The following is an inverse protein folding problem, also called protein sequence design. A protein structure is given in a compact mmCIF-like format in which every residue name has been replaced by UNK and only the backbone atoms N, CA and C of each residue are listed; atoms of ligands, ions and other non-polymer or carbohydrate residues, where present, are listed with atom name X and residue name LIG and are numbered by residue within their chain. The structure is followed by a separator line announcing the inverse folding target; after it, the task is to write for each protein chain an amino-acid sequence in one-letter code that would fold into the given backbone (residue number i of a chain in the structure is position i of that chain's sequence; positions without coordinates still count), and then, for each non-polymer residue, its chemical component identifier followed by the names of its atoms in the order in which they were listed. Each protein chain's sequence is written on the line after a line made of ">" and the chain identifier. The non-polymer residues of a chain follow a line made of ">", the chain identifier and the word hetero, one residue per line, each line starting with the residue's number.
data_IF_054500021660
#
_entry.id   IF_054500021660
#
_cell.length_a   1.000
_cell.length_b   1.000
_cell.length_c   1.000
_cell.angle_alpha   90.00
_cell.angle_beta   90.00
_cell.angle_gamma   90.00
#
_symmetry.space_group_name_H-M   'P 1'
#
loop_
_entity.id
_entity.type
_entity.pdbx_description
1 polymer ?
#
# COMPACT_ATOMS: atom_id res chain seq x y z
N UNK A 1 9.78 -3.56 -15.87
CA UNK A 1 9.15 -2.57 -15.54
C UNK A 1 9.16 -1.17 -16.34
N UNK A 2 8.32 -0.27 -16.27
CA UNK A 2 8.25 1.80 -17.48
C UNK A 2 7.48 1.79 -16.37
N UNK A 3 7.86 3.35 -15.91
CA UNK A 3 7.30 4.09 -15.47
C UNK A 3 6.87 5.36 -15.97
N UNK A 4 5.66 5.91 -15.93
CA UNK A 4 5.41 6.93 -16.81
C UNK A 4 4.80 7.77 -15.51
N UNK A 5 5.34 8.97 -15.84
CA UNK A 5 4.59 10.39 -14.89
C UNK A 5 3.44 10.73 -15.13
N UNK A 6 2.72 11.26 -14.36
CA UNK A 6 1.51 12.53 -14.65
C UNK A 6 2.13 13.86 -15.02
N UNK A 7 1.45 14.39 -15.91
CA UNK A 7 1.88 15.73 -16.57
C UNK A 7 2.02 16.69 -15.59
N UNK A 8 1.42 16.63 -14.17
CA UNK A 8 1.15 17.45 -13.03
C UNK A 8 2.17 17.50 -12.30
N UNK A 9 3.42 16.55 -12.16
CA UNK A 9 4.38 16.45 -11.57
C UNK A 9 4.53 15.76 -10.31
N UNK A 10 3.05 15.40 -9.80
CA UNK A 10 2.98 14.62 -8.43
C UNK A 10 2.38 12.95 -9.38
N UNK A 11 3.37 11.93 -9.33
CA UNK A 11 2.62 10.87 -9.32
C UNK A 11 3.30 9.50 -10.44
N UNK A 12 3.51 8.78 -10.56
CA UNK A 12 4.01 8.30 -11.75
C UNK A 12 3.17 6.62 -11.74
N UNK A 13 2.70 6.40 -13.41
CA UNK A 13 2.27 4.78 -13.09
C UNK A 13 3.88 4.16 -13.21
N UNK A 14 3.40 2.85 -12.89
CA UNK A 14 4.61 1.31 -12.88
C UNK A 14 3.83 0.55 -13.20
N UNK A 15 4.42 -0.29 -14.69
CA UNK A 15 3.98 -1.25 -15.05
C UNK A 15 4.91 -2.17 -15.71
N UNK A 16 4.81 -3.48 -16.27
CA UNK A 16 5.29 -4.12 -16.16
C UNK A 16 6.17 -5.00 -15.27
N UNK A 17 5.35 -5.11 -13.97
CA UNK A 17 6.21 -5.44 -12.69
C UNK A 17 5.07 -6.40 -12.25
N UNK A 18 5.22 -7.58 -11.57
CA UNK A 18 4.61 -8.17 -10.91
C UNK A 18 4.58 -8.53 -9.17
N UNK A 19 3.97 -7.51 -8.42
CA UNK A 19 4.15 -7.52 -6.57
C UNK A 19 4.06 -8.73 -5.98
N UNK A 20 3.39 -9.64 -6.51
CA UNK A 20 3.43 -10.77 -5.64
C UNK A 20 4.38 -11.55 -5.62
N UNK A 21 5.36 -11.35 -6.84
CA UNK A 21 6.87 -11.88 -6.80
C UNK A 21 7.88 -10.87 -6.01
N UNK A 22 9.19 -10.95 -5.50
CA UNK A 22 10.45 -10.26 -4.62
C UNK A 22 10.89 -9.59 -6.18
N UNK A 23 10.38 -8.43 -6.19
CA UNK A 23 11.44 -7.04 -7.16
C UNK A 23 12.43 -7.54 -7.02
N UNK A 24 13.51 -7.31 -8.18
CA UNK A 24 14.84 -7.42 -8.00
C UNK A 24 15.52 -6.41 -7.35
N UNK A 25 16.54 -6.47 -6.74
CA UNK A 25 17.45 -5.20 -5.89
C UNK A 25 17.42 -4.11 -6.92
N UNK A 26 17.72 -4.14 -8.15
CA UNK A 26 17.62 -3.03 -9.38
C UNK A 26 15.86 -2.96 -9.42
N UNK A 27 14.88 -3.45 -9.59
CA UNK A 27 14.08 -2.90 -9.74
C UNK A 27 13.60 -2.17 -8.77
N UNK A 28 13.71 -2.88 -7.40
CA UNK A 28 13.35 -1.76 -5.91
C UNK A 28 14.44 -1.02 -5.69
N UNK A 29 15.38 -0.41 -6.52
CA UNK A 29 16.28 1.17 -6.77
C UNK A 29 15.49 2.01 -7.55
N UNK A 30 15.14 1.16 -8.40
CA UNK A 30 14.24 2.12 -9.16
C UNK A 30 13.14 2.72 -9.36
N UNK A 31 12.52 1.77 -8.16
CA UNK A 31 11.02 2.11 -8.01
C UNK A 31 11.32 3.01 -6.45
N UNK A 32 12.05 2.98 -5.32
CA UNK A 32 12.77 3.68 -4.64
C UNK A 32 12.75 5.47 -4.64
N UNK A 33 13.87 5.23 -6.13
CA UNK A 33 14.05 6.53 -6.74
C UNK A 33 12.78 7.42 -7.48
N UNK A 34 12.27 6.39 -7.91
CA UNK A 34 10.63 7.04 -8.41
C UNK A 34 10.01 7.44 -7.63
N UNK A 35 9.91 6.95 -6.61
CA UNK A 35 9.01 7.37 -5.37
C UNK A 35 9.08 8.27 -4.33
N UNK A 36 10.67 9.08 -4.45
CA UNK A 36 11.63 10.39 -4.04
C UNK A 36 11.07 11.26 -5.21
N UNK A 37 11.18 11.22 -6.58
CA UNK A 37 10.96 11.93 -7.75
C UNK A 37 9.09 12.29 -7.66
N UNK A 38 8.55 11.40 -7.63
CA UNK A 38 7.27 11.76 -7.80
C UNK A 38 6.02 11.36 -7.07
N UNK A 39 6.64 11.36 -5.79
CA UNK A 39 5.78 11.34 -4.17
C UNK A 39 4.96 10.00 -4.31
N UNK A 40 4.37 10.31 -5.11
CA UNK A 40 3.49 8.30 -5.37
C UNK A 40 3.44 7.48 -6.43
N UNK A 41 3.46 6.45 -6.11
CA UNK A 41 3.44 5.73 -7.32
C UNK A 41 2.12 4.77 -7.62
N UNK A 42 1.63 4.11 -8.46
CA UNK A 42 0.47 3.59 -9.07
C UNK A 42 0.94 2.39 -9.72
N UNK A 43 0.70 1.45 -8.87
CA UNK A 43 0.40 -0.02 -9.90
C UNK A 43 -0.62 -0.69 -10.25
N UNK A 44 -0.92 -0.42 -11.45
CA UNK A 44 -2.55 -1.53 -11.96
C UNK A 44 -2.14 -2.08 -12.01
N UNK A 45 -3.49 -2.98 -11.99
CA UNK A 45 -3.36 -4.70 -12.41
C UNK A 45 -2.59 -5.89 -11.23
N UNK A 46 -2.55 -5.33 -10.11
CA UNK A 46 -2.04 -5.74 -8.79
C UNK A 46 -3.20 -6.72 -8.42
N UNK A 47 -2.86 -8.12 -8.23
CA UNK A 47 -3.99 -8.93 -7.16
C UNK A 47 -2.83 -9.34 -5.87
N UNK A 48 -2.71 -8.65 -4.77
CA UNK A 48 -2.81 -8.99 -3.99
C UNK A 48 -3.17 -9.11 -2.87
N UNK A 49 -2.75 -10.40 -1.66
CA UNK A 49 -3.18 -10.50 -0.57
C UNK A 49 -1.98 -9.75 0.43
N UNK A 50 -2.50 -10.11 1.79
CA UNK A 50 -2.05 -9.51 2.82
C UNK A 50 -0.17 -10.07 3.20
N UNK A 51 -0.30 -11.46 2.84
CA UNK A 51 1.45 -11.76 3.00
C UNK A 51 2.08 -10.87 1.87
N UNK A 52 1.57 -10.77 0.49
CA UNK A 52 2.29 -9.72 -0.48
C UNK A 52 2.49 -8.29 -0.21
N UNK A 53 1.31 -7.69 0.15
CA UNK A 53 1.44 -6.66 0.68
C UNK A 53 2.20 -6.37 1.88
N UNK A 54 2.79 -7.34 2.87
CA UNK A 54 3.10 -6.90 3.71
C UNK A 54 4.80 -7.16 3.53
N UNK A 55 4.80 -8.56 2.27
CA UNK A 55 6.26 -8.84 1.80
C UNK A 55 7.22 -7.55 0.52
N UNK A 56 5.74 -6.49 0.07
CA UNK A 56 5.67 -5.42 -0.65
C UNK A 56 6.64 -4.70 -0.06
N UNK A 57 5.73 -4.27 1.10
CA UNK A 57 5.88 -3.09 2.37
C UNK A 57 7.38 -3.16 2.93
N UNK A 58 7.78 -4.35 3.42
CA UNK A 58 8.88 -4.41 4.01
C UNK A 58 10.46 -4.37 3.13
N UNK A 59 9.83 -4.27 2.29
CA UNK A 59 11.36 -3.69 1.31
C UNK A 59 11.61 -2.45 1.53
N UNK A 60 10.65 -1.17 2.06
CA UNK A 60 10.81 0.45 2.33
C UNK A 60 11.21 0.52 3.69
N UNK A 61 11.26 -0.90 4.64
CA UNK A 61 11.57 -0.64 6.00
C UNK A 61 10.62 -1.51 6.90
N UNK A 62 10.74 -1.03 8.16
CA UNK A 62 9.81 -2.13 9.13
C UNK A 62 8.34 -1.53 9.11
N UNK A 63 7.79 -2.42 9.60
CA UNK A 63 6.13 -2.42 8.75
C UNK A 63 5.80 -2.09 10.19
N UNK A 64 4.90 -0.71 10.77
CA UNK A 64 4.12 -0.61 11.81
C UNK A 64 3.06 -1.32 11.94
N UNK A 65 2.15 -1.78 12.78
CA UNK A 65 0.99 -1.66 13.32
C UNK A 65 0.02 -0.75 13.72
N UNK A 66 -0.53 -0.73 12.83
CA UNK A 66 -1.21 0.92 13.77
C UNK A 66 -1.90 1.39 14.72
N UNK A 67 -2.02 2.17 14.77
CA UNK A 67 -2.18 2.61 16.68
C UNK A 67 -3.71 2.35 17.02
N UNK A 68 -4.34 2.69 16.38
CA UNK A 68 -6.17 1.73 16.01
C UNK A 68 -6.28 0.29 16.54
N UNK A 69 -4.99 -0.40 16.22
CA UNK A 69 -4.91 -2.21 16.28
C UNK A 69 -6.69 -2.71 16.35
N UNK A 70 -6.97 -2.26 15.04
CA UNK A 70 -7.88 -3.04 14.89
C UNK A 70 -8.14 -3.47 13.43
N UNK A 71 -9.20 -4.21 13.08
CA UNK A 71 -9.52 -4.86 11.67
C UNK A 71 -8.09 -5.01 10.56
N UNK A 72 -7.11 -5.85 11.55
CA UNK A 72 -6.15 -6.63 10.60
C UNK A 72 -6.34 -7.99 9.88
N UNK A 73 -5.23 -8.29 8.86
CA UNK A 73 -5.60 -8.81 8.10
C UNK A 73 -4.99 -10.43 8.92
N UNK A 74 -6.24 -11.07 8.47
CA UNK A 74 -5.30 -12.91 9.64
C UNK A 74 -3.67 -12.95 9.57
N UNK A 75 -3.24 -12.84 10.53
CA UNK A 75 -2.39 -13.43 10.80
C UNK A 75 -0.51 -12.34 10.13
N UNK A 76 -1.52 -11.41 9.72
CA UNK A 76 -0.57 -9.80 9.20
C UNK A 76 -1.25 -8.68 9.77
N UNK A 77 -0.87 -8.55 11.29
CA UNK A 77 -1.29 -7.17 12.15
C UNK A 77 -0.35 -6.11 11.45
N UNK A 78 0.50 -5.97 10.77
CA UNK A 78 1.04 -4.71 9.95
C UNK A 78 0.34 -4.60 8.57
N UNK A 79 -1.39 -5.22 8.42
CA UNK A 79 -2.01 -4.94 6.75
C UNK A 79 -3.24 -4.85 7.71
N UNK A 80 -3.72 -3.48 7.79
CA UNK A 80 -4.92 -2.45 8.41
C UNK A 80 -6.34 -2.84 6.90
N UNK A 81 -6.95 -3.72 7.39
CA UNK A 81 -8.35 -3.52 6.37
C UNK A 81 -9.31 -2.05 6.70
N UNK A 82 -8.92 -1.38 5.45
CA UNK A 82 -9.99 -0.26 5.41
C UNK A 82 -11.22 -0.61 4.89
N UNK A 83 -12.29 -0.59 4.87
CA UNK A 83 -13.62 -1.12 4.50
C UNK A 83 -14.85 -0.75 5.29
N UNK A 84 -15.77 -0.50 4.16
CA UNK A 84 -17.00 -0.17 4.43
C UNK A 84 -17.89 -0.74 4.87
N UNK A 85 -17.38 -2.23 3.87
CA UNK A 85 -18.21 -3.84 4.07
C UNK A 85 -18.38 -4.20 5.29
N UNK A 86 -19.89 -4.97 5.40
CA UNK A 86 -20.19 -5.79 6.69
C UNK A 86 -20.12 -7.36 5.79
N UNK A 87 -19.93 -8.26 6.85
CA UNK A 87 -20.68 -9.45 6.15
C UNK A 87 -22.03 -9.75 6.67
N UNK A 88 -22.12 -10.81 6.61
CA UNK A 88 -23.89 -11.31 6.25
C UNK A 88 -24.56 -10.89 7.97
N UNK A 89 -23.80 -11.29 8.53
CA UNK A 89 -24.40 -10.76 10.17
C UNK A 89 -24.03 -9.49 10.66
N UNK A 90 -23.56 -9.18 9.65
CA UNK A 90 -24.00 -7.14 9.76
C UNK A 90 -22.44 -6.55 10.42
N UNK A 91 -21.32 -7.71 10.59
CA UNK A 91 -20.19 -7.23 11.49
C UNK A 91 -19.64 -6.03 10.35
N UNK A 92 -18.35 -4.91 10.60
CA UNK A 92 -17.71 -4.49 10.08
C UNK A 92 -16.68 -5.47 9.34
N UNK A 93 -16.09 -5.79 8.08
CA UNK A 93 -15.21 -6.35 7.83
C UNK A 93 -13.64 -5.28 7.69
N UNK A 94 -14.06 -3.72 7.98
CA UNK A 94 -12.66 -2.94 8.41
C UNK A 94 -13.34 -2.02 8.68
N UNK A 95 -11.69 -0.84 9.23
CA UNK A 95 -12.32 0.53 9.39
C UNK A 95 -13.03 1.39 8.40
N UNK A 96 -14.29 2.18 8.76
CA UNK A 96 -15.16 2.51 7.93
C UNK A 96 -14.90 4.18 7.68
N UNK A 97 -14.09 4.01 8.45
CA UNK A 97 -13.83 5.77 8.90
C UNK A 97 -11.80 6.29 8.98
N UNK A 98 -11.20 5.84 7.85
CA UNK A 98 -10.09 6.76 8.35
C UNK A 98 -9.63 7.38 6.97
N UNK A 99 -8.95 8.45 7.58
CA UNK A 99 -8.70 9.86 5.96
C UNK A 99 -9.48 10.93 5.64
N UNK A 100 -10.96 10.47 6.53
CA UNK A 100 -11.55 11.46 5.76
C UNK A 100 -11.02 12.81 5.64
N UNK A 101 -10.24 13.32 6.07
CA UNK A 101 -9.65 14.91 5.28
C UNK A 101 -8.24 15.01 5.01
N UNK A 102 -7.62 16.00 4.70
CA UNK A 102 -6.38 16.18 4.37
C UNK A 102 -5.29 15.87 5.47
N UNK A 103 -4.59 14.86 5.76
CA UNK A 103 -3.48 14.88 6.73
C UNK A 103 -2.02 13.93 5.77
N UNK A 104 -1.56 13.80 6.83
CA UNK A 104 -0.07 12.93 6.74
C UNK A 104 -0.22 11.73 7.91
N UNK A 105 0.12 10.88 6.88
CA UNK A 105 -0.52 9.20 8.38
C UNK A 105 -0.22 9.66 9.62
N UNK A 106 0.03 8.92 10.87
CA UNK A 106 1.30 9.46 12.28
C UNK A 106 1.13 10.20 12.64
N UNK A 107 1.14 11.48 12.15
CA UNK A 107 1.01 13.04 12.23
C UNK A 107 0.35 13.82 13.39
N UNK A 108 -0.04 13.22 14.87
CA UNK A 108 -0.93 13.81 15.80
C UNK A 108 0.12 14.22 16.61
#
# INVERSE_FOLDING_TARGET
>A
MKITPNNAGLGARVEGIDLRETASAEDFRTLLRALGEYGVLCFPKQDLEAPQVAAFGKRFGDLEVNVANLFHAPGHPEVMILSNMKDEAGKPLGLNDAGQGWHTDMSY
#
